data_IF_680623526721
#
_entry.id   IF_680623526721
#
_cell.length_a   1.000
_cell.length_b   1.000
_cell.length_c   1.000
_cell.angle_alpha   90.00
_cell.angle_beta   90.00
_cell.angle_gamma   90.00
#
_symmetry.space_group_name_H-M   'P 1'
#
loop_
_entity.id
_entity.type
_entity.pdbx_description
1 polymer ?
#
# COMPACT_ATOMS: atom_id res chain seq x y z
N UNK A 1 -9.57 -1.65 21.49
CA UNK A 1 -9.65 -1.70 19.44
C UNK A 1 -8.57 -2.79 18.74
N UNK A 2 -9.67 -4.01 18.92
CA UNK A 2 -8.44 -5.28 18.60
C UNK A 2 -7.76 -5.00 17.60
N UNK A 3 -6.33 -4.85 16.78
CA UNK A 3 -5.51 -5.22 16.21
C UNK A 3 -5.61 -6.13 15.55
N UNK A 4 -6.06 -5.93 14.25
CA UNK A 4 -6.12 -7.40 13.24
C UNK A 4 -4.55 -7.85 12.74
N UNK A 5 -4.78 -8.87 13.03
CA UNK A 5 -3.84 -9.72 12.84
C UNK A 5 -2.77 -9.48 11.26
N UNK A 6 -1.82 -9.23 11.14
CA UNK A 6 -1.13 -8.88 9.62
C UNK A 6 -1.96 -10.09 8.96
N UNK A 7 -2.54 -10.13 7.54
CA UNK A 7 -2.69 -11.08 6.94
C UNK A 7 -1.13 -11.88 6.40
N UNK A 8 -0.35 -11.46 6.15
CA UNK A 8 0.94 -12.31 6.05
C UNK A 8 1.82 -12.51 7.17
N UNK A 9 1.83 -12.00 8.00
CA UNK A 9 1.87 -12.74 9.33
C UNK A 9 0.98 -14.36 9.80
N UNK A 10 -0.27 -14.01 9.55
CA UNK A 10 -1.35 -14.75 9.92
C UNK A 10 -0.88 -16.37 9.02
N UNK A 11 -0.83 -15.78 7.62
CA UNK A 11 -0.38 -16.82 6.54
C UNK A 11 1.20 -17.13 6.80
N UNK A 12 1.84 -17.01 7.29
CA UNK A 12 3.44 -17.07 7.97
C UNK A 12 4.40 -17.01 6.24
N UNK A 13 3.75 -16.05 5.69
CA UNK A 13 4.42 -15.26 4.54
C UNK A 13 5.46 -14.61 5.17
N UNK A 14 6.90 -14.73 5.04
CA UNK A 14 8.05 -14.37 4.88
C UNK A 14 8.45 -13.58 4.35
N UNK A 15 8.38 -13.22 2.99
CA UNK A 15 8.96 -12.76 1.51
C UNK A 15 7.47 -12.61 0.60
N UNK A 16 7.39 -11.26 0.41
CA UNK A 16 6.36 -11.08 -0.73
C UNK A 16 6.85 -11.16 -1.91
N UNK A 17 6.60 -12.09 -3.10
CA UNK A 17 6.96 -11.65 -3.90
C UNK A 17 6.19 -10.92 -5.38
N UNK A 18 7.50 -10.54 -6.01
CA UNK A 18 6.35 -9.42 -7.27
C UNK A 18 5.48 -10.44 -8.20
N UNK A 19 5.88 -11.90 -8.14
CA UNK A 19 4.80 -12.69 -9.10
C UNK A 19 3.63 -13.05 -9.15
N UNK A 20 2.72 -13.03 -7.57
CA UNK A 20 1.69 -13.14 -6.92
C UNK A 20 0.90 -11.98 -7.12
N UNK A 21 0.50 -11.45 -8.30
CA UNK A 21 -0.20 -10.42 -9.03
C UNK A 21 -1.87 -10.84 -8.07
N UNK A 22 -2.44 -12.02 -7.83
CA UNK A 22 -3.40 -12.00 -7.27
C UNK A 22 -3.40 -11.32 -5.55
N UNK A 23 -1.87 -11.70 -4.92
CA UNK A 23 -1.74 -11.28 -3.35
C UNK A 23 -1.95 -9.58 -3.73
N UNK A 24 -0.83 -9.05 -4.74
CA UNK A 24 -0.44 -7.69 -4.59
C UNK A 24 -1.51 -6.83 -5.20
N UNK A 25 -2.68 -7.38 -5.75
CA UNK A 25 -4.31 -7.03 -5.85
C UNK A 25 -4.63 -6.22 -4.94
N UNK A 26 -5.13 -6.74 -3.24
CA UNK A 26 -5.29 -6.33 -2.79
C UNK A 26 -4.45 -5.62 -2.10
N UNK A 27 -3.13 -5.05 -2.31
CA UNK A 27 -2.83 -3.98 -1.68
C UNK A 27 -2.73 -2.91 -2.51
N UNK A 28 -3.20 -2.63 -3.52
CA UNK A 28 -3.38 -2.00 -4.85
C UNK A 28 -4.53 -1.49 -4.81
N UNK A 29 -5.17 -0.05 -4.85
CA UNK A 29 -6.57 0.29 -5.21
C UNK A 29 -6.92 0.35 -6.55
N UNK A 30 -8.38 0.13 -7.25
CA UNK A 30 -8.33 0.20 -8.82
C UNK A 30 -7.74 1.27 -9.50
N UNK A 31 -7.40 2.21 -8.80
CA UNK A 31 -6.69 3.38 -9.74
C UNK A 31 -4.84 2.92 -9.82
N UNK A 32 -4.22 1.91 -9.21
CA UNK A 32 -3.57 1.62 -9.15
C UNK A 32 -2.38 2.16 -8.46
N UNK A 33 -3.09 2.94 -7.25
CA UNK A 33 -2.29 3.24 -6.20
C UNK A 33 -2.11 2.20 -5.10
N UNK A 34 -0.57 2.36 -4.13
CA UNK A 34 -0.59 1.38 -3.27
C UNK A 34 -1.59 1.60 -1.59
N UNK A 35 -2.13 1.09 -1.38
CA UNK A 35 -3.04 1.01 -0.21
C UNK A 35 -1.95 1.44 0.98
N UNK A 36 -2.25 1.92 2.22
CA UNK A 36 -1.91 2.65 3.28
C UNK A 36 -1.56 1.13 4.14
N UNK A 37 -0.99 0.93 4.62
CA UNK A 37 -0.93 0.54 6.43
C UNK A 37 -2.59 0.10 7.05
N UNK A 38 -3.04 1.54 7.02
CA UNK A 38 -4.35 1.17 7.87
C UNK A 38 -5.26 0.81 7.60
N UNK A 39 -5.80 0.83 5.93
CA UNK A 39 -6.56 -0.21 5.19
C UNK A 39 -5.80 -1.77 5.10
N UNK A 40 -4.85 -1.67 4.69
CA UNK A 40 -4.58 -3.16 4.78
C UNK A 40 -4.35 -3.61 5.54
N UNK A 41 -3.96 -3.44 6.99
CA UNK A 41 -3.97 -4.18 8.42
C UNK A 41 -2.26 -4.69 8.16
N UNK A 42 -1.53 -4.40 7.09
CA UNK A 42 -0.27 -4.76 7.30
C UNK A 42 0.57 -4.30 8.42
N UNK A 43 2.15 -5.59 8.73
CA UNK A 43 2.79 -4.99 9.48
C UNK A 43 3.75 -4.05 8.92
N UNK A 44 4.35 -3.38 9.88
CA UNK A 44 5.49 -2.38 9.09
C UNK A 44 6.42 -3.00 7.98
N UNK A 45 7.08 -4.26 8.27
CA UNK A 45 8.05 -5.24 7.74
C UNK A 45 7.00 -5.51 5.94
N UNK A 46 5.91 -5.81 6.08
CA UNK A 46 5.35 -6.77 4.87
C UNK A 46 5.02 -5.23 4.17
N UNK A 47 4.76 -4.50 4.75
CA UNK A 47 4.02 -3.25 3.86
C UNK A 47 5.20 -2.56 3.14
N UNK A 48 6.35 -2.61 3.16
CA UNK A 48 8.08 -1.98 3.15
C UNK A 48 8.22 -3.18 1.80
N UNK A 49 7.96 -4.41 2.15
CA UNK A 49 8.15 -5.79 1.04
C UNK A 49 6.93 -5.59 -0.32
N UNK A 50 5.96 -5.17 0.47
CA UNK A 50 4.76 -5.42 -0.23
C UNK A 50 4.89 -4.00 -1.46
N UNK A 51 5.43 -2.78 -0.91
CA UNK A 51 5.64 -1.88 -1.54
C UNK A 51 6.80 -1.96 -2.86
N UNK A 52 8.38 -2.93 -2.28
CA UNK A 52 8.93 -3.18 -3.30
C UNK A 52 8.52 -3.96 -4.22
N UNK A 53 7.88 -4.97 -3.70
CA UNK A 53 7.05 -6.29 -4.74
C UNK A 53 6.10 -5.78 -5.75
N UNK A 54 5.57 -4.52 -5.66
CA UNK A 54 4.77 -3.78 -6.65
C UNK A 54 5.86 -2.77 -7.69
N UNK A 55 6.49 -1.71 -6.76
CA UNK A 55 7.33 -1.48 -7.67
C UNK A 55 7.75 -2.34 -8.90
N UNK A 56 8.21 -3.42 -8.37
CA UNK A 56 9.19 -4.18 -9.53
C UNK A 56 8.10 -4.64 -10.43
N UNK A 57 6.76 -5.33 -9.81
CA UNK A 57 5.55 -6.14 -10.90
C UNK A 57 5.18 -4.79 -12.06
N UNK A 58 5.49 -3.49 -11.16
CA UNK A 58 5.03 -2.00 -12.11
C UNK A 58 6.07 -2.41 -13.26
N UNK A 59 7.10 -2.50 -13.13
CA UNK A 59 8.88 -2.46 -13.93
C UNK A 59 8.31 -3.30 -14.88
N UNK A 60 8.16 -4.65 -14.71
CA UNK A 60 7.67 -5.80 -15.15
C UNK A 60 6.20 -5.31 -16.21
N UNK A 61 5.62 -4.51 -16.45
CA UNK A 61 4.22 -4.49 -16.65
C UNK A 61 3.05 -5.55 -16.41
N UNK A 62 3.37 -6.14 -15.28
CA UNK A 62 2.05 -7.11 -14.36
C UNK A 62 0.75 -6.54 -14.11
N UNK A 63 1.16 -4.90 -13.14
CA UNK A 63 -0.02 -4.20 -12.55
C UNK A 63 0.35 -2.97 -13.01
N UNK A 64 -0.78 -1.82 -13.33
CA UNK A 64 -0.76 -0.50 -14.15
C UNK A 64 -0.21 0.40 -13.38
N UNK A 65 0.35 1.40 -13.76
CA UNK A 65 0.78 2.94 -12.77
C UNK A 65 -0.30 3.76 -12.51
N UNK A 66 -0.82 3.86 -13.45
CA UNK A 66 -1.97 4.17 -13.01
C UNK A 66 -3.34 4.07 -14.28
N UNK A 67 -4.57 3.37 -13.21
CA UNK A 67 -5.70 3.33 -13.87
C UNK A 67 -6.78 4.57 -14.26
N UNK A 68 -6.34 4.87 -15.49
CA UNK A 68 -7.32 5.49 -16.37
C UNK A 68 -8.86 5.50 -16.68
N UNK A 69 -9.21 5.57 -15.38
CA UNK A 69 -10.85 5.30 -14.97
C UNK A 69 -11.06 6.83 -14.86
N UNK A 70 -11.64 7.30 -15.96
CA UNK A 70 -11.96 8.84 -15.57
C UNK A 70 -13.13 8.99 -14.82
N UNK A 71 -13.07 9.61 -13.78
CA UNK A 71 -14.44 9.96 -12.66
C UNK A 71 -13.34 9.79 -11.17
N UNK A 72 -14.12 11.05 -10.75
CA UNK A 72 -13.57 12.24 -10.12
C UNK A 72 -13.30 11.52 -8.26
N UNK A 73 -12.91 12.45 -7.74
CA UNK A 73 -12.50 12.62 -6.14
C UNK A 73 -12.48 11.50 -5.33
N UNK A 74 -10.61 11.73 -5.19
CA UNK A 74 -10.30 11.16 -3.62
C UNK A 74 -8.83 12.25 -3.82
N UNK A 75 -9.43 13.96 -3.44
CA UNK A 75 -8.16 14.80 -3.48
C UNK A 75 -8.12 14.71 -1.79
N UNK A 76 -7.68 13.68 -1.23
CA UNK A 76 -7.00 13.83 0.55
C UNK A 76 -6.12 12.39 0.24
N UNK A 77 -4.65 12.75 0.79
CA UNK A 77 -4.44 12.96 1.88
C UNK A 77 -2.65 13.88 1.93
N UNK A 78 -2.86 14.47 1.33
CA UNK A 78 -1.89 16.44 2.15
C UNK A 78 -1.62 16.25 3.46
N UNK A 79 -1.60 15.23 4.10
CA UNK A 79 -1.14 15.42 5.65
C UNK A 79 -0.92 16.92 5.89
N UNK A 80 -1.06 17.70 6.21
CA UNK A 80 -0.41 19.32 6.80
C UNK A 80 0.79 18.72 8.10
N UNK A 81 1.78 19.26 7.60
CA UNK A 81 2.99 18.80 9.19
C UNK A 81 2.65 20.08 9.74
N UNK A 82 2.06 20.00 10.54
CA UNK A 82 1.76 21.02 12.00
C UNK A 82 3.21 21.25 12.52
N UNK A 83 3.89 22.42 11.85
CA UNK A 83 4.91 22.83 12.23
C UNK A 83 4.18 23.27 13.59
N UNK A 84 4.95 22.20 15.04
CA UNK A 84 4.90 23.47 16.49
C UNK A 84 5.96 24.19 16.59
N UNK A 85 5.81 25.36 16.19
CA UNK A 85 6.41 26.35 16.41
C UNK A 85 6.79 26.23 17.86
N UNK A 86 7.84 26.08 18.66
CA UNK A 86 8.18 25.96 20.21
C UNK A 86 8.53 28.17 20.21
N UNK A 87 7.88 28.54 20.72
CA UNK A 87 8.23 30.28 21.43
C UNK A 87 9.02 29.95 22.70
N UNK A 88 9.90 30.13 23.10
CA UNK A 88 10.41 30.39 23.77
C UNK A 88 10.03 29.70 25.33
#
# INVERSE_FOLDING_TARGET
SRRKPCPYCRDKIDQVDYKNISMLRRFISERGKIRSRRITGACRRHQSQVARAVKRARELALLPYVADTGGGSERGERGERGGGRRSE
#
